data_IF_347307909737
#
_entry.id   IF_347307909737
#
_cell.length_a   1.000
_cell.length_b   1.000
_cell.length_c   1.000
_cell.angle_alpha   90.00
_cell.angle_beta   90.00
_cell.angle_gamma   90.00
#
_symmetry.space_group_name_H-M   'P 1'
#
loop_
_entity.id
_entity.type
_entity.pdbx_description
1 polymer ?
#
# COMPACT_ATOMS: atom_id res chain seq x y z
N UNK A 1 9.62 34.06 -21.79
CA UNK A 1 10.24 32.90 -20.32
C UNK A 1 9.45 31.37 -20.89
N UNK A 2 9.62 30.95 -21.30
CA UNK A 2 9.19 29.10 -21.03
C UNK A 2 9.80 28.67 -19.94
N UNK A 3 9.37 29.01 -19.05
CA UNK A 3 9.71 27.75 -17.77
C UNK A 3 9.29 27.01 -17.70
N UNK A 4 10.41 25.60 -18.13
CA UNK A 4 10.10 24.25 -18.60
C UNK A 4 10.64 23.53 -17.45
N UNK A 5 9.22 23.53 -16.33
CA UNK A 5 9.78 22.84 -15.04
C UNK A 5 9.29 21.59 -15.07
N UNK A 6 10.45 20.80 -16.15
CA UNK A 6 10.30 19.61 -16.39
C UNK A 6 8.87 18.98 -17.01
N UNK A 7 8.50 19.88 -18.12
CA UNK A 7 7.22 19.60 -18.92
C UNK A 7 7.81 18.96 -20.21
N UNK A 8 9.24 19.31 -20.92
CA UNK A 8 9.81 19.20 -21.83
C UNK A 8 10.00 17.65 -21.45
N UNK A 9 10.41 16.70 -20.57
CA UNK A 9 10.70 15.89 -20.43
C UNK A 9 9.72 14.41 -20.44
N UNK A 10 8.30 15.52 -20.46
CA UNK A 10 7.45 14.78 -20.75
C UNK A 10 7.03 14.28 -21.94
N UNK A 11 7.82 15.13 -22.50
CA UNK A 11 7.24 15.06 -24.27
C UNK A 11 7.73 13.88 -24.91
N UNK A 12 6.70 12.78 -25.82
CA UNK A 12 7.36 11.72 -26.33
C UNK A 12 7.21 10.77 -25.32
N UNK A 13 7.31 10.81 -23.88
CA UNK A 13 7.40 10.16 -23.04
C UNK A 13 6.07 9.31 -22.16
N UNK A 14 5.88 8.17 -21.68
CA UNK A 14 4.91 7.53 -21.04
C UNK A 14 4.05 8.70 -20.06
N UNK A 15 4.25 9.64 -20.12
CA UNK A 15 3.54 10.89 -18.89
C UNK A 15 3.27 12.20 -19.75
N UNK A 16 3.52 11.65 -21.28
CA UNK A 16 2.58 13.05 -22.28
C UNK A 16 1.44 13.39 -22.14
N UNK A 17 1.24 12.50 -21.44
CA UNK A 17 -0.44 12.41 -21.61
C UNK A 17 -1.19 13.63 -20.00
N UNK A 18 -0.28 13.52 -19.20
CA UNK A 18 -0.18 15.04 -18.02
C UNK A 18 -0.29 15.81 -18.53
N UNK A 19 0.34 16.51 -19.50
CA UNK A 19 0.24 17.33 -20.11
C UNK A 19 -0.99 18.08 -20.95
N UNK A 20 -1.57 17.64 -20.96
CA UNK A 20 -3.18 17.58 -21.39
C UNK A 20 -4.11 18.32 -20.20
N UNK A 21 -3.22 18.69 -19.21
CA UNK A 21 -4.48 18.64 -17.81
C UNK A 21 -4.78 20.36 -17.94
N UNK A 22 -5.74 20.64 -18.32
CA UNK A 22 -6.15 21.95 -17.87
C UNK A 22 -6.24 22.14 -16.66
N UNK A 23 -6.17 21.90 -15.68
CA UNK A 23 -6.48 21.81 -14.05
C UNK A 23 -7.90 22.54 -13.36
N UNK A 24 -8.74 21.71 -13.78
CA UNK A 24 -9.99 21.74 -13.70
C UNK A 24 -10.39 21.27 -12.43
N UNK A 25 -9.49 20.24 -11.77
CA UNK A 25 -9.92 19.86 -10.62
C UNK A 25 -11.04 18.75 -10.59
N UNK A 26 -11.45 18.32 -11.44
CA UNK A 26 -12.62 17.08 -11.36
C UNK A 26 -11.87 15.92 -10.79
N UNK A 27 -10.85 15.64 -11.46
CA UNK A 27 -9.90 14.07 -10.49
C UNK A 27 -9.75 14.17 -8.81
N UNK A 28 -9.63 15.87 -8.73
CA UNK A 28 -9.54 15.74 -7.05
C UNK A 28 -10.38 15.45 -5.96
N UNK A 29 -11.81 16.40 -6.47
CA UNK A 29 -13.07 16.04 -6.08
C UNK A 29 -13.40 14.86 -6.03
N UNK A 30 -13.58 13.94 -7.17
CA UNK A 30 -13.87 13.07 -6.98
C UNK A 30 -12.92 11.47 -6.61
N UNK A 31 -11.88 12.44 -5.91
CA UNK A 31 -10.65 11.37 -5.39
C UNK A 31 -11.01 10.92 -4.05
N UNK A 32 -11.21 9.44 -3.38
CA UNK A 32 -12.03 9.34 -2.36
C UNK A 32 -10.70 9.69 -0.93
N UNK A 33 -9.32 9.30 -1.79
CA UNK A 33 -8.15 9.45 -0.67
C UNK A 33 -7.98 10.69 -0.53
N UNK A 34 -8.07 12.07 -1.47
CA UNK A 34 -8.24 13.59 -1.21
C UNK A 34 -9.21 13.70 -0.56
N UNK A 35 -10.31 13.39 -0.61
CA UNK A 35 -11.81 13.86 0.42
C UNK A 35 -11.79 13.76 1.86
N UNK A 36 -10.49 12.51 2.08
CA UNK A 36 -10.57 11.66 3.23
C UNK A 36 -9.23 12.80 4.26
N UNK A 37 -7.86 12.87 3.49
CA UNK A 37 -6.81 12.92 4.08
C UNK A 37 -6.70 14.95 3.50
N UNK A 38 -7.30 15.48 2.78
CA UNK A 38 -7.23 17.03 2.22
C UNK A 38 -6.12 17.03 1.69
N UNK A 39 -5.51 18.33 1.16
CA UNK A 39 -4.50 18.73 0.49
C UNK A 39 -3.02 18.77 1.28
N UNK A 40 -3.09 19.22 2.27
CA UNK A 40 -1.81 19.48 3.09
C UNK A 40 -0.96 18.09 3.28
N UNK A 41 -1.90 16.77 3.00
CA UNK A 41 -1.15 15.55 3.58
C UNK A 41 -0.70 15.39 2.15
N UNK A 42 -0.32 15.68 1.03
CA UNK A 42 -0.32 15.33 -0.40
C UNK A 42 1.71 16.35 -0.39
N UNK A 43 1.83 17.35 0.79
CA UNK A 43 3.48 17.74 0.63
C UNK A 43 3.75 18.69 0.08
N UNK A 44 3.05 18.88 -1.33
CA UNK A 44 3.80 19.64 -2.56
C UNK A 44 2.93 20.56 -2.76
N UNK A 45 3.11 21.02 -3.73
CA UNK A 45 2.22 22.34 -4.76
C UNK A 45 0.84 22.04 -5.61
N UNK A 46 1.26 20.65 -6.00
CA UNK A 46 -0.22 20.19 -6.39
C UNK A 46 -0.20 19.24 -5.66
N UNK A 47 -1.80 19.22 -5.25
CA UNK A 47 -2.24 17.81 -4.50
C UNK A 47 -2.87 17.13 -5.32
N UNK A 48 -3.78 16.00 -5.22
CA UNK A 48 -4.39 15.01 -5.37
C UNK A 48 -3.56 13.98 -6.28
N UNK A 49 -4.84 13.65 -7.12
CA UNK A 49 -4.30 12.33 -8.27
C UNK A 49 -3.05 13.06 -9.24
N UNK A 50 -3.57 14.69 -9.93
CA UNK A 50 -2.55 15.13 -10.51
C UNK A 50 -1.43 15.54 -10.18
N UNK A 51 -1.13 15.72 -8.40
CA UNK A 51 -0.39 16.26 -8.36
C UNK A 51 0.70 14.79 -7.92
N UNK A 52 0.18 13.50 -7.54
CA UNK A 52 0.91 12.40 -7.63
C UNK A 52 1.61 11.63 -8.62
N UNK A 53 1.05 12.37 -9.76
CA UNK A 53 2.16 12.08 -11.29
C UNK A 53 2.98 13.40 -11.46
N UNK A 54 2.72 14.62 -11.19
CA UNK A 54 3.78 15.75 -11.28
C UNK A 54 4.84 15.73 -10.09
N UNK A 55 4.29 15.79 -8.94
CA UNK A 55 5.37 15.92 -8.20
C UNK A 55 6.76 15.08 -8.63
N UNK A 56 6.32 13.23 -8.44
CA UNK A 56 7.41 12.48 -8.56
C UNK A 56 8.63 13.22 -9.42
N UNK A 57 8.00 13.47 -10.82
CA UNK A 57 8.67 14.18 -12.07
C UNK A 57 9.77 15.46 -11.95
N UNK A 58 8.67 16.65 -10.81
CA UNK A 58 9.87 17.83 -10.53
C UNK A 58 10.81 17.81 -9.88
N UNK A 59 10.62 16.75 -8.14
CA UNK A 59 11.41 16.33 -7.28
C UNK A 59 12.19 15.25 -6.88
N UNK A 60 11.59 14.61 -8.18
CA UNK A 60 12.70 12.97 -8.13
C UNK A 60 11.45 11.75 -7.54
N UNK A 61 11.21 10.90 -7.95
CA UNK A 61 10.19 9.90 -7.24
C UNK A 61 10.83 9.39 -5.88
N UNK A 62 12.50 9.30 -5.81
CA UNK A 62 13.19 9.31 -4.17
C UNK A 62 12.13 10.18 -3.02
N UNK A 63 11.81 11.64 -3.39
CA UNK A 63 11.24 12.26 -2.26
C UNK A 63 9.59 11.93 -2.34
N UNK A 64 9.14 11.21 -3.71
CA UNK A 64 7.56 11.76 -4.20
C UNK A 64 6.94 10.64 -4.02
N UNK A 65 7.74 8.94 -3.70
CA UNK A 65 7.40 7.88 -4.15
C UNK A 65 5.93 7.31 -3.00
N UNK A 66 5.89 8.29 -1.77
CA UNK A 66 4.80 7.91 -1.43
C UNK A 66 3.06 8.16 -1.96
N UNK A 67 3.31 9.54 -2.85
CA UNK A 67 2.44 10.23 -3.57
C UNK A 67 1.46 8.78 -4.20
N UNK A 68 1.93 8.12 -5.47
CA UNK A 68 1.85 7.09 -6.65
C UNK A 68 0.98 6.31 -5.36
N UNK A 69 1.65 5.92 -4.25
CA UNK A 69 1.73 4.61 -3.43
C UNK A 69 0.32 4.72 -2.87
N UNK A 70 0.30 5.89 -1.63
CA UNK A 70 -1.61 6.47 -1.27
C UNK A 70 -2.57 6.43 -2.30
N UNK A 71 -2.83 6.22 -3.97
CA UNK A 71 -3.88 5.98 -4.27
C UNK A 71 -4.72 4.65 -4.41
N UNK A 72 -5.66 4.80 -4.42
CA UNK A 72 -6.05 3.05 -4.28
C UNK A 72 -6.87 2.90 -5.50
N UNK A 73 -6.55 3.16 -6.90
CA UNK A 73 -6.43 2.99 -8.06
C UNK A 73 -7.60 2.64 -8.38
N UNK A 74 -8.74 3.21 -7.79
CA UNK A 74 -10.44 2.97 -7.83
C UNK A 74 -11.10 3.58 -9.30
N UNK A 75 -9.86 4.03 -10.39
CA UNK A 75 -10.20 4.71 -11.58
C UNK A 75 -11.14 6.24 -11.54
N UNK A 76 -11.56 6.73 -10.82
CA UNK A 76 -13.05 7.98 -10.59
C UNK A 76 -12.21 8.97 -11.21
N UNK A 77 -10.97 9.27 -10.96
CA UNK A 77 -10.10 10.36 -11.83
C UNK A 77 -10.17 10.11 -13.28
N UNK A 78 -9.70 9.25 -14.03
CA UNK A 78 -10.23 8.95 -15.44
C UNK A 78 -11.62 9.20 -16.13
N UNK A 79 -12.19 8.63 -15.02
CA UNK A 79 -13.63 8.48 -15.67
C UNK A 79 -14.47 9.84 -15.83
N UNK A 80 -14.10 10.76 -14.87
CA UNK A 80 -14.67 11.88 -15.02
C UNK A 80 -13.48 13.08 -15.49
N UNK A 81 -12.69 13.06 -15.68
CA UNK A 81 -11.43 13.96 -16.35
C UNK A 81 -11.73 13.76 -18.05
N UNK A 82 -12.38 15.19 -18.36
CA UNK A 82 -12.87 16.20 -19.47
C UNK A 82 -12.07 16.13 -20.78
N UNK A 83 -10.61 15.73 -20.28
CA UNK A 83 -9.48 15.64 -21.20
C UNK A 83 -9.02 14.20 -21.42
N UNK A 84 -9.89 12.69 -20.77
CA UNK A 84 -9.48 11.35 -20.89
C UNK A 84 -8.55 11.07 -20.31
N UNK A 85 -7.73 11.86 -19.35
CA UNK A 85 -6.35 11.44 -18.85
C UNK A 85 -5.95 10.40 -18.23
N UNK A 86 -5.59 9.04 -18.27
CA UNK A 86 -5.17 8.41 -17.81
C UNK A 86 -4.59 8.15 -16.46
N UNK A 87 -4.47 8.87 -15.23
CA UNK A 87 -4.04 9.11 -14.30
C UNK A 87 -3.64 7.80 -13.18
N UNK A 88 -4.52 6.91 -13.38
CA UNK A 88 -4.34 5.37 -12.91
C UNK A 88 -3.19 4.75 -13.18
N UNK A 89 -3.17 4.70 -14.81
CA UNK A 89 -1.97 4.85 -15.60
C UNK A 89 -0.56 5.04 -15.19
N UNK A 90 -0.41 6.54 -14.91
CA UNK A 90 0.58 7.46 -15.01
C UNK A 90 1.30 6.82 -13.56
N UNK A 91 0.48 6.85 -12.87
CA UNK A 91 0.50 6.64 -11.28
C UNK A 91 1.06 5.14 -11.58
N UNK A 92 0.71 4.49 -11.98
CA UNK A 92 1.55 2.53 -11.95
C UNK A 92 2.70 2.66 -12.92
N UNK A 93 2.94 3.76 -13.76
CA UNK A 93 4.14 3.66 -14.38
C UNK A 93 5.56 4.24 -12.94
N UNK A 94 5.41 5.27 -12.36
CA UNK A 94 5.98 5.54 -10.99
C UNK A 94 5.86 4.48 -10.25
N UNK A 95 4.89 3.41 -9.91
CA UNK A 95 4.97 2.44 -8.46
C UNK A 95 6.18 1.85 -9.64
N UNK A 96 6.43 1.18 -10.71
CA UNK A 96 7.00 0.44 -11.18
C UNK A 96 8.73 0.95 -11.62
N UNK A 97 8.77 2.05 -11.38
CA UNK A 97 10.03 3.10 -11.61
C UNK A 97 10.39 3.21 -10.18
N UNK A 98 9.89 3.24 -8.97
CA UNK A 98 10.14 3.38 -7.85
C UNK A 98 10.84 1.94 -7.49
N UNK A 99 10.21 0.76 -8.15
CA UNK A 99 10.39 -1.05 -7.43
C UNK A 99 11.67 -1.12 -8.05
N UNK A 100 12.03 -0.62 -9.64
CA UNK A 100 13.19 -0.86 -10.79
C UNK A 100 14.41 -0.30 -9.73
N UNK A 101 13.99 0.96 -9.38
CA UNK A 101 14.95 1.68 -8.50
C UNK A 101 15.38 1.64 -7.48
N UNK A 102 14.61 0.23 -6.70
CA UNK A 102 14.94 0.02 -5.34
C UNK A 102 14.56 1.06 -4.05
N UNK A 103 13.67 1.48 -4.61
CA UNK A 103 13.66 2.71 -3.22
C UNK A 103 12.60 2.29 -2.14
N UNK A 104 11.81 1.36 -2.18
CA UNK A 104 11.03 0.70 -1.36
C UNK A 104 11.87 0.23 -0.14
N UNK A 105 11.47 0.50 1.35
CA UNK A 105 12.10 -0.44 2.10
C UNK A 105 13.08 -1.84 2.39
N UNK A 106 14.42 -1.44 2.28
CA UNK A 106 14.72 -2.98 2.49
C UNK A 106 14.12 -3.98 3.10
N UNK A 107 13.55 -3.78 4.56
CA UNK A 107 12.76 -4.18 5.29
C UNK A 107 11.53 -4.83 5.00
N UNK A 108 10.85 -4.18 4.36
CA UNK A 108 9.94 -4.16 3.93
C UNK A 108 9.76 -5.41 2.58
N UNK A 109 10.61 -5.44 1.54
CA UNK A 109 11.19 -6.41 0.81
C UNK A 109 11.44 -7.65 1.40
N UNK A 110 12.71 -7.66 2.21
CA UNK A 110 12.79 -8.70 2.72
C UNK A 110 11.79 -9.45 3.34
N UNK A 111 11.05 -8.88 4.32
CA UNK A 111 9.81 -9.10 5.08
C UNK A 111 8.68 -10.06 3.99
N UNK A 112 8.61 -9.42 2.85
CA UNK A 112 7.67 -9.89 1.60
C UNK A 112 8.16 -11.38 1.13
N UNK A 113 9.44 -11.20 1.13
CA UNK A 113 10.41 -12.37 0.64
C UNK A 113 10.06 -13.39 1.30
N UNK A 114 10.77 -13.36 2.40
CA UNK A 114 10.12 -14.37 3.60
C UNK A 114 9.29 -14.62 3.75
N UNK A 115 8.27 -13.85 3.66
CA UNK A 115 6.47 -14.06 3.93
C UNK A 115 6.30 -15.08 2.35
N UNK A 116 6.67 -14.59 1.70
CA UNK A 116 6.06 -15.45 0.09
C UNK A 116 6.89 -16.80 0.18
N UNK A 117 8.22 -17.06 0.39
CA UNK A 117 8.95 -18.31 1.20
C UNK A 117 8.21 -19.00 1.43
N UNK A 118 7.49 -18.77 2.77
CA UNK A 118 6.54 -19.42 3.77
C UNK A 118 5.07 -19.74 3.22
N UNK A 119 4.52 -18.81 2.73
CA UNK A 119 3.55 -18.61 2.07
C UNK A 119 3.50 -20.15 0.68
N UNK A 120 4.50 -20.02 -0.01
CA UNK A 120 4.07 -20.68 -0.90
C UNK A 120 4.69 -22.86 -0.38
N UNK A 121 4.88 -22.75 0.20
CA UNK A 121 4.92 -24.03 1.01
C UNK A 121 4.21 -24.17 2.48
N UNK A 122 2.76 -24.97 1.80
CA UNK A 122 1.55 -25.12 2.58
C UNK A 122 2.16 -26.10 4.27
N UNK A 123 2.69 -27.18 3.65
CA UNK A 123 3.32 -27.93 5.19
C UNK A 123 3.94 -27.45 6.22
N UNK A 124 4.80 -26.06 5.89
CA UNK A 124 6.00 -25.69 6.63
C UNK A 124 5.14 -24.33 7.16
N UNK A 125 3.88 -23.65 5.95
CA UNK A 125 3.44 -22.49 7.06
C UNK A 125 2.19 -23.05 7.94
N UNK A 126 1.53 -24.55 7.99
CA UNK A 126 0.95 -24.90 8.64
C UNK A 126 1.73 -25.00 9.80
N UNK A 127 2.96 -25.67 10.10
CA UNK A 127 3.58 -26.42 11.25
C UNK A 127 3.82 -24.77 11.78
N UNK A 128 4.16 -23.71 11.18
CA UNK A 128 4.99 -22.26 11.79
C UNK A 128 3.33 -21.63 12.47
N UNK A 129 2.14 -21.84 11.86
CA UNK A 129 0.92 -21.24 12.27
C UNK A 129 0.48 -21.76 13.82
N UNK A 130 0.67 -23.19 13.73
CA UNK A 130 0.19 -23.87 14.83
C UNK A 130 1.12 -23.83 15.82
N UNK A 131 2.56 -23.65 15.72
CA UNK A 131 3.54 -23.31 16.58
C UNK A 131 3.40 -22.03 17.20
N UNK A 132 3.01 -21.31 16.17
CA UNK A 132 3.18 -19.82 16.46
C UNK A 132 1.70 -19.25 17.70
N UNK A 133 0.45 -19.92 16.94
CA UNK A 133 -0.55 -20.01 18.10
C UNK A 133 -0.49 -20.88 19.31
N UNK A 134 0.27 -21.99 19.60
CA UNK A 134 0.65 -22.75 20.97
C UNK A 134 1.92 -21.50 21.86
N UNK A 135 2.53 -21.16 20.85
CA UNK A 135 3.31 -20.08 21.81
C UNK A 135 2.29 -18.95 22.55
N UNK A 136 2.13 -18.25 21.29
CA UNK A 136 1.00 -17.32 21.43
C UNK A 136 0.15 -17.11 22.62
N UNK A 137 -0.74 -18.38 22.37
CA UNK A 137 -1.13 -18.94 23.64
C UNK A 137 -0.30 -19.30 25.23
N UNK A 138 0.50 -19.54 24.92
CA UNK A 138 1.29 -19.68 26.89
C UNK A 138 1.91 -18.16 27.03
N UNK A 139 2.30 -16.90 26.21
CA UNK A 139 2.01 -15.51 26.58
C UNK A 139 0.80 -14.94 26.79
N UNK A 140 0.05 -15.63 26.49
CA UNK A 140 -1.28 -15.10 26.56
C UNK A 140 -1.94 -16.19 27.87
N UNK A 141 -1.59 -16.39 28.19
CA UNK A 141 -1.69 -17.02 29.51
C UNK A 141 -3.20 -17.94 30.00
N UNK A 142 -3.69 -18.08 31.38
CA UNK A 142 -5.17 -18.03 31.83
C UNK A 142 -6.62 -16.79 30.81
N UNK A 143 -5.53 -15.66 31.16
CA UNK A 143 -6.31 -14.40 30.72
C UNK A 143 -6.88 -14.30 28.93
N UNK A 144 -5.86 -15.17 28.53
CA UNK A 144 -6.74 -14.87 26.77
C UNK A 144 -6.22 -13.41 26.12
N UNK A 145 -5.08 -13.15 26.64
CA UNK A 145 -4.59 -11.49 26.28
C UNK A 145 -3.15 -11.42 26.41
N UNK A 146 -2.49 -10.76 25.81
CA UNK A 146 -1.21 -10.66 25.13
C UNK A 146 -1.09 -9.16 25.86
N UNK A 147 -0.28 -9.03 26.34
CA UNK A 147 0.05 -7.50 27.16
C UNK A 147 1.67 -6.95 26.39
N UNK A 148 2.05 -7.70 25.97
CA UNK A 148 3.53 -7.15 25.62
C UNK A 148 4.54 -8.24 24.49
N UNK A 149 4.05 -7.54 23.66
CA UNK A 149 4.79 -8.85 22.21
C UNK A 149 6.55 -7.71 21.98
N UNK A 150 7.49 -8.12 22.50
CA UNK A 150 8.64 -7.24 21.54
C UNK A 150 9.19 -7.34 20.61
N UNK A 151 8.43 -7.27 19.50
CA UNK A 151 8.55 -7.49 18.10
C UNK A 151 7.27 -6.55 17.71
N UNK A 152 6.54 -6.16 18.78
CA UNK A 152 5.19 -5.18 17.85
C UNK A 152 4.71 -4.22 19.20
N UNK A 153 6.29 -3.90 20.08
CA UNK A 153 5.81 -3.28 21.19
C UNK A 153 4.99 -1.62 20.93
N UNK A 154 5.28 -0.99 19.96
CA UNK A 154 4.03 0.21 19.65
C UNK A 154 3.17 -0.21 19.37
N UNK A 155 2.22 -1.25 19.12
CA UNK A 155 1.29 -1.46 19.08
C UNK A 155 0.41 -1.89 20.32
N UNK A 156 1.33 -3.08 21.46
CA UNK A 156 1.19 -3.42 22.14
C UNK A 156 1.05 -2.35 23.54
N UNK A 157 1.91 -1.66 23.48
CA UNK A 157 1.76 0.01 24.06
C UNK A 157 -0.13 0.29 24.30
N UNK A 158 -0.17 0.85 22.98
CA UNK A 158 -1.84 1.14 23.54
C UNK A 158 -3.02 0.27 23.52
N UNK A 159 -3.17 -0.90 22.82
CA UNK A 159 -3.80 -2.28 22.47
C UNK A 159 -3.71 -3.40 22.97
N UNK A 160 -4.24 -4.23 23.53
CA UNK A 160 -4.14 -5.63 24.30
C UNK A 160 -4.68 -6.52 22.82
N UNK A 161 -3.90 -7.56 22.79
CA UNK A 161 -3.57 -8.20 21.64
C UNK A 161 -4.84 -9.73 22.18
N UNK A 162 -5.80 -10.12 21.88
CA UNK A 162 -6.54 -11.19 22.30
C UNK A 162 -5.53 -12.51 21.75
N UNK A 163 -5.41 -12.91 22.96
CA UNK A 163 -4.81 -14.73 22.34
C UNK A 163 -5.95 -15.29 21.44
N UNK A 164 -5.18 -15.91 20.54
CA UNK A 164 -5.91 -17.20 19.37
C UNK A 164 -6.60 -17.88 20.19
N UNK A 165 -7.50 -18.30 19.62
CA UNK A 165 -8.33 -19.25 19.64
C UNK A 165 -7.60 -20.96 19.88
N UNK A 166 -8.06 -21.98 20.40
CA UNK A 166 -7.46 -23.20 20.42
C UNK A 166 -6.86 -24.13 18.89
N UNK A 167 -7.70 -23.63 18.75
CA UNK A 167 -7.26 -24.67 16.65
C UNK A 167 -7.25 -23.16 15.89
N UNK A 168 -6.11 -23.55 15.21
CA UNK A 168 -6.03 -22.77 13.54
C UNK A 168 -7.28 -22.12 12.73
N UNK A 169 -7.26 -21.75 12.18
CA UNK A 169 -8.17 -21.26 10.74
C UNK A 169 -8.26 -22.88 10.26
N UNK A 170 -7.16 -23.19 9.76
CA UNK A 170 -6.95 -24.45 9.00
C UNK A 170 -7.23 -25.50 9.23
N UNK A 171 -7.03 -25.50 10.82
CA UNK A 171 -7.78 -26.95 11.36
C UNK A 171 -9.14 -26.92 11.67
N UNK A 172 -9.60 -25.57 12.19
CA UNK A 172 -11.37 -25.14 12.15
C UNK A 172 -11.78 -25.73 11.08
N UNK A 173 -11.16 -25.62 9.70
CA UNK A 173 -11.87 -25.56 8.47
C UNK A 173 -11.75 -27.17 7.80
N UNK A 174 -10.90 -28.04 8.59
CA UNK A 174 -10.61 -29.13 7.92
C UNK A 174 -11.52 -30.04 8.63
N UNK A 175 -11.51 -29.58 10.07
CA UNK A 175 -13.02 -30.60 11.08
C UNK A 175 -13.64 -30.30 10.78
N UNK A 176 -14.62 -28.80 9.93
CA UNK A 176 -15.99 -28.87 9.41
C UNK A 176 -16.09 -29.74 8.38
N UNK A 177 -14.75 -29.49 7.83
CA UNK A 177 -14.91 -30.58 5.84
C UNK A 177 -15.43 -32.04 6.75
N UNK A 178 -14.44 -32.45 7.25
CA UNK A 178 -14.47 -33.86 7.97
C UNK A 178 -16.11 -34.09 8.88
N UNK A 179 -16.63 -33.55 9.49
CA UNK A 179 -17.84 -33.56 9.94
C UNK A 179 -19.39 -33.09 9.31
N UNK A 180 -18.70 -32.59 8.40
CA UNK A 180 -20.54 -32.54 7.08
C UNK A 180 -20.29 -33.74 6.17
N UNK A 181 -19.83 -34.99 6.45
CA UNK A 181 -19.77 -35.96 5.62
C UNK A 181 -20.42 -36.60 6.83
#
# INVERSE_FOLDING_TARGET
MLVDNGRSDMVGGELQEMLRCIRCAACMNHCPVYGSIGGHSYGWVYPGPMGSVLTPQMIGIEKAALLPNASTFCGKCESVCPVHIPLPKLMRHWRKNEFERHLTPKAARWGIKTWAFFAKRPTLYRLLSQTSNRMLRLLGGKKGRIHKLPVVSGWTDHREMPAPSSKTFMQQWNEKQKAGH
#
